data_IF_384638062210
#
_entry.id   IF_384638062210
#
_cell.length_a   1.000
_cell.length_b   1.000
_cell.length_c   1.000
_cell.angle_alpha   90.00
_cell.angle_beta   90.00
_cell.angle_gamma   90.00
#
_symmetry.space_group_name_H-M   'P 1'
#
loop_
_entity.id
_entity.type
_entity.pdbx_description
1 polymer ?
#
# COMPACT_ATOMS: atom_id res chain seq x y z
N UNK A 1 1.98 6.53 -91.07
CA UNK A 1 2.92 7.62 -90.33
C UNK A 1 2.15 8.13 -89.50
N UNK A 2 1.50 7.74 -88.25
CA UNK A 2 2.57 8.28 -87.00
C UNK A 2 1.90 9.49 -86.36
N UNK A 3 1.71 10.04 -85.15
CA UNK A 3 2.56 9.08 -84.03
C UNK A 3 1.16 10.00 -83.31
N UNK A 4 1.25 9.03 -81.76
CA UNK A 4 0.89 9.10 -80.55
C UNK A 4 0.33 10.72 -79.59
N UNK A 5 -0.15 10.58 -79.07
CA UNK A 5 -0.97 11.19 -77.99
C UNK A 5 0.11 11.72 -77.58
N UNK A 6 0.22 12.98 -76.17
CA UNK A 6 0.63 12.67 -74.88
C UNK A 6 -0.02 13.49 -74.04
N UNK A 7 0.35 12.22 -72.54
CA UNK A 7 -0.70 13.11 -71.43
C UNK A 7 0.00 13.56 -70.68
N UNK A 8 -1.11 14.53 -69.70
CA UNK A 8 -0.40 15.54 -69.18
C UNK A 8 -0.05 14.77 -67.55
N UNK A 9 1.40 15.02 -66.74
CA UNK A 9 1.38 14.60 -65.54
C UNK A 9 0.51 15.23 -64.88
N UNK A 10 -0.23 14.20 -64.06
CA UNK A 10 -1.20 14.65 -62.74
C UNK A 10 0.05 14.98 -61.72
N UNK A 11 -0.12 16.31 -61.13
CA UNK A 11 0.59 16.86 -59.82
C UNK A 11 -0.12 16.18 -58.85
N UNK A 12 1.44 15.52 -58.08
CA UNK A 12 1.50 15.01 -56.92
C UNK A 12 1.23 15.74 -55.75
N UNK A 13 0.04 16.23 -54.70
CA UNK A 13 -0.27 17.34 -54.06
C UNK A 13 1.44 16.90 -53.20
N UNK A 14 2.04 17.65 -52.95
CA UNK A 14 3.01 18.12 -51.88
C UNK A 14 1.81 18.20 -50.91
N UNK A 15 2.52 17.25 -49.92
CA UNK A 15 2.01 17.44 -47.68
C UNK A 15 2.46 18.77 -47.71
N UNK A 16 1.84 19.35 -46.98
CA UNK A 16 2.04 20.82 -46.37
C UNK A 16 3.29 20.84 -45.61
N UNK A 17 4.00 21.51 -44.97
CA UNK A 17 4.71 21.68 -43.79
C UNK A 17 3.96 21.69 -42.61
N UNK A 18 2.05 21.98 -42.81
CA UNK A 18 1.69 21.82 -41.57
C UNK A 18 1.02 20.71 -41.76
N UNK A 19 0.92 19.48 -42.25
CA UNK A 19 1.11 18.20 -42.38
C UNK A 19 2.10 17.48 -41.64
N UNK A 20 3.15 17.64 -41.42
CA UNK A 20 4.22 17.22 -41.19
C UNK A 20 4.51 17.96 -39.74
N UNK A 21 3.70 18.85 -38.97
CA UNK A 21 3.65 19.51 -37.65
C UNK A 21 2.53 18.46 -36.97
N UNK A 22 1.38 18.52 -37.55
CA UNK A 22 0.25 17.35 -37.32
C UNK A 22 0.73 15.62 -36.96
N UNK A 23 1.54 15.40 -37.74
CA UNK A 23 1.96 13.82 -37.45
C UNK A 23 3.09 13.89 -36.28
N UNK A 24 3.82 15.02 -36.05
CA UNK A 24 4.75 15.38 -35.01
C UNK A 24 4.46 15.46 -33.46
N UNK A 25 2.99 15.36 -33.73
CA UNK A 25 2.46 15.85 -32.23
C UNK A 25 1.36 14.70 -31.73
N UNK A 26 1.08 13.73 -32.96
CA UNK A 26 0.53 12.25 -32.60
C UNK A 26 1.60 11.11 -32.10
N UNK A 27 2.95 11.59 -32.67
CA UNK A 27 3.89 10.25 -32.38
C UNK A 27 4.67 10.77 -31.19
N UNK A 28 4.38 12.05 -30.44
CA UNK A 28 5.39 12.28 -29.72
C UNK A 28 4.49 11.88 -27.75
N UNK A 29 3.33 11.15 -28.36
CA UNK A 29 2.86 10.43 -26.86
C UNK A 29 1.98 9.09 -26.84
N UNK A 30 3.01 8.17 -27.66
CA UNK A 30 2.90 6.98 -26.71
C UNK A 30 2.66 6.37 -25.54
N UNK A 31 1.86 6.28 -25.10
CA UNK A 31 1.74 5.89 -23.82
C UNK A 31 2.16 4.75 -23.27
N UNK A 32 3.26 4.35 -22.68
CA UNK A 32 3.92 3.24 -21.88
C UNK A 32 2.43 2.16 -21.72
N UNK A 33 2.32 0.87 -21.62
CA UNK A 33 1.38 0.02 -21.33
C UNK A 33 2.38 -0.99 -20.47
N UNK A 34 2.39 -0.92 -19.50
CA UNK A 34 2.89 -1.98 -18.43
C UNK A 34 1.87 -3.09 -17.67
N UNK A 35 2.30 -4.19 -17.67
CA UNK A 35 1.51 -5.53 -17.63
C UNK A 35 1.92 -6.04 -16.34
N UNK A 36 0.85 -5.83 -15.18
CA UNK A 36 0.94 -6.44 -13.82
C UNK A 36 0.43 -7.93 -13.28
N UNK A 37 0.72 -8.79 -12.94
CA UNK A 37 -0.07 -9.86 -12.74
C UNK A 37 -0.13 -9.95 -11.16
N UNK A 38 -0.99 -9.72 -10.52
CA UNK A 38 -1.35 -9.74 -9.06
C UNK A 38 -2.02 -11.44 -9.11
N UNK A 39 -2.42 -12.30 -9.84
CA UNK A 39 -3.18 -13.65 -9.47
C UNK A 39 -2.63 -14.15 -8.38
N UNK A 40 -3.49 -14.65 -7.44
CA UNK A 40 -3.03 -15.85 -6.22
C UNK A 40 -3.06 -15.27 -5.28
N UNK A 41 -2.71 -13.75 -5.34
CA UNK A 41 -2.99 -12.81 -4.39
C UNK A 41 -4.34 -12.61 -3.41
N UNK A 42 -4.50 -12.65 -2.28
CA UNK A 42 -5.35 -12.28 -1.45
C UNK A 42 -5.27 -10.80 -1.01
N UNK A 43 -6.56 -10.09 -0.64
CA UNK A 43 -6.30 -8.87 -0.05
C UNK A 43 -5.52 -8.83 1.34
N UNK A 44 -4.99 -7.67 1.40
CA UNK A 44 -4.48 -6.17 0.80
C UNK A 44 -3.46 -6.37 -0.66
N UNK A 45 -3.18 -7.21 -0.84
CA UNK A 45 -1.77 -8.47 -1.94
C UNK A 45 -1.86 -7.19 -3.17
N UNK A 46 -3.37 -7.50 -3.84
CA UNK A 46 -3.44 -6.86 -4.98
C UNK A 46 -3.37 -5.51 -5.65
N UNK A 47 -4.01 -4.78 -4.17
CA UNK A 47 -3.44 -3.19 -4.33
C UNK A 47 -2.24 -2.54 -4.02
N UNK A 48 -2.26 -3.09 -2.96
CA UNK A 48 -0.69 -2.76 -2.77
C UNK A 48 0.23 -3.00 -4.11
N UNK A 49 0.30 -3.99 -4.41
CA UNK A 49 1.11 -4.64 -5.87
C UNK A 49 0.64 -3.22 -7.18
N UNK A 50 -0.48 -2.83 -6.73
CA UNK A 50 -1.03 -1.74 -8.07
C UNK A 50 -0.16 -0.83 -7.33
N UNK A 51 0.01 0.13 -6.18
CA UNK A 51 0.15 1.31 -5.21
C UNK A 51 1.75 1.17 -5.68
N UNK A 52 2.43 -0.05 -5.91
CA UNK A 52 4.08 0.32 -5.77
C UNK A 52 4.30 -0.28 -7.44
N UNK A 53 3.61 -0.60 -7.97
CA UNK A 53 3.75 -0.82 -9.94
C UNK A 53 3.77 0.42 -10.21
N UNK A 54 2.43 1.55 -10.06
CA UNK A 54 1.92 2.72 -10.76
C UNK A 54 2.93 3.97 -9.90
N UNK A 55 3.72 3.63 -9.06
CA UNK A 55 4.44 4.69 -8.34
C UNK A 55 5.50 4.77 -9.53
N UNK A 56 6.27 3.59 -10.11
CA UNK A 56 7.54 3.68 -11.22
C UNK A 56 6.77 4.48 -12.44
N UNK A 57 6.02 4.82 -12.70
CA UNK A 57 5.19 4.96 -13.95
C UNK A 57 5.50 6.45 -14.60
N UNK A 58 5.55 7.12 -15.82
CA UNK A 58 4.74 8.50 -16.11
C UNK A 58 3.56 8.90 -16.16
N UNK A 59 3.61 10.05 -15.70
CA UNK A 59 2.22 10.94 -15.60
C UNK A 59 2.06 10.15 -16.83
N UNK A 60 0.17 9.78 -16.77
CA UNK A 60 -0.52 9.57 -18.23
C UNK A 60 -0.09 8.26 -18.48
N UNK A 61 0.69 7.40 -18.15
CA UNK A 61 1.04 5.95 -18.63
C UNK A 61 0.06 5.20 -18.23
N UNK A 62 -0.03 3.89 -18.74
CA UNK A 62 -1.42 2.69 -18.53
C UNK A 62 -0.30 1.52 -17.30
N UNK A 63 -1.18 0.64 -16.58
CA UNK A 63 -0.72 -0.38 -15.92
C UNK A 63 -2.03 -1.29 -16.11
N UNK A 64 -1.90 -2.30 -16.76
CA UNK A 64 -2.69 -3.54 -16.91
C UNK A 64 -2.71 -4.09 -16.37
N UNK A 65 -3.76 -4.43 -15.21
CA UNK A 65 -3.24 -5.51 -14.15
C UNK A 65 -4.21 -6.53 -14.13
N UNK A 66 -3.90 -7.97 -13.69
CA UNK A 66 -5.10 -8.92 -13.72
C UNK A 66 -4.54 -9.54 -12.63
N UNK A 67 -6.01 -9.64 -12.03
CA UNK A 67 -6.27 -10.30 -10.88
C UNK A 67 -7.06 -11.41 -10.87
N UNK A 68 -6.93 -12.22 -9.67
CA UNK A 68 -8.12 -13.63 -9.31
C UNK A 68 -8.73 -13.05 -7.74
N UNK A 69 -8.54 -12.16 -7.19
CA UNK A 69 -9.12 -11.90 -5.93
C UNK A 69 -10.46 -11.18 -6.17
N UNK A 70 -11.61 -11.83 -5.74
CA UNK A 70 -12.80 -11.69 -6.05
C UNK A 70 -13.46 -9.82 -5.37
N UNK A 71 -12.60 -9.44 -4.86
CA UNK A 71 -12.48 -7.99 -4.03
C UNK A 71 -12.34 -6.89 -5.34
N UNK A 72 -11.16 -7.09 -5.85
CA UNK A 72 -10.12 -6.45 -6.48
C UNK A 72 -11.19 -5.51 -7.31
N UNK A 73 -12.21 -5.71 -8.14
CA UNK A 73 -13.00 -4.61 -9.24
C UNK A 73 -13.78 -3.55 -8.58
N UNK A 74 -14.05 -4.26 -7.53
CA UNK A 74 -14.49 -2.88 -6.54
C UNK A 74 -13.67 -2.08 -5.74
N UNK A 75 -12.28 -2.70 -5.23
CA UNK A 75 -11.24 -2.15 -4.26
C UNK A 75 -9.97 -1.40 -5.50
N UNK A 76 -9.92 -1.90 -7.23
CA UNK A 76 -9.24 -1.15 -7.91
C UNK A 76 -9.98 0.10 -7.99
N UNK A 77 -10.85 0.00 -8.38
CA UNK A 77 -12.18 1.42 -8.37
C UNK A 77 -12.04 2.45 -7.79
N UNK A 78 -11.97 2.31 -6.28
CA UNK A 78 -12.19 3.05 -4.89
C UNK A 78 -10.89 3.54 -4.65
N UNK A 79 -9.77 2.45 -5.00
CA UNK A 79 -8.71 2.93 -5.39
C UNK A 79 -8.18 3.83 -6.34
N UNK A 80 -8.49 3.87 -7.28
CA UNK A 80 -7.92 4.65 -8.41
C UNK A 80 -8.49 6.18 -8.28
N UNK A 81 -10.16 5.81 -7.44
CA UNK A 81 -10.47 7.32 -6.97
C UNK A 81 -10.06 8.42 -5.84
N UNK A 82 -9.27 7.19 -4.46
CA UNK A 82 -8.60 7.89 -3.58
C UNK A 82 -7.11 8.46 -4.43
N UNK A 83 -6.76 8.02 -4.85
CA UNK A 83 -5.05 8.02 -5.44
C UNK A 83 -5.25 9.20 -6.40
N UNK A 84 -6.33 9.74 -7.35
CA UNK A 84 -6.04 10.67 -8.29
C UNK A 84 -5.54 9.53 -9.60
N UNK A 85 -5.80 8.89 -9.93
CA UNK A 85 -5.93 8.19 -10.94
C UNK A 85 -6.66 7.22 -11.42
N UNK A 86 -6.70 7.06 -12.61
CA UNK A 86 -7.89 7.49 -13.58
C UNK A 86 -8.18 5.56 -14.08
N UNK A 87 -9.52 4.76 -13.47
CA UNK A 87 -9.89 3.41 -14.04
C UNK A 87 -10.06 3.94 -15.51
N UNK A 88 -9.57 3.06 -16.78
CA UNK A 88 -10.03 3.43 -18.15
C UNK A 88 -11.10 2.40 -18.02
N UNK A 89 -10.49 0.90 -18.40
CA UNK A 89 -11.58 0.12 -18.37
C UNK A 89 -11.36 -1.38 -17.24
N UNK A 90 -12.22 -1.92 -17.40
CA UNK A 90 -12.19 -3.01 -16.23
C UNK A 90 -13.12 -4.22 -17.00
N UNK A 91 -12.93 -5.28 -16.72
CA UNK A 91 -13.52 -7.02 -17.49
C UNK A 91 -13.49 -7.84 -16.44
N UNK A 92 -14.82 -8.59 -15.87
CA UNK A 92 -14.55 -9.84 -15.25
C UNK A 92 -15.27 -11.30 -16.06
N UNK A 93 -14.58 -11.90 -15.83
CA UNK A 93 -14.35 -13.08 -16.70
C UNK A 93 -14.23 -13.89 -16.38
N UNK A 94 -14.79 -15.53 -16.17
CA UNK A 94 -13.78 -16.71 -16.03
C UNK A 94 -12.94 -16.88 -14.71
N UNK A 95 -13.08 -15.99 -13.48
CA UNK A 95 -12.60 -16.11 -12.68
C UNK A 95 -11.24 -15.26 -12.38
N UNK A 96 -10.57 -14.54 -13.47
CA UNK A 96 -10.42 -13.47 -13.28
C UNK A 96 -10.42 -12.15 -13.67
N UNK A 97 -10.51 -10.62 -13.14
CA UNK A 97 -10.90 -9.80 -13.28
C UNK A 97 -9.20 -8.47 -13.92
N UNK A 98 -10.15 -7.95 -14.77
CA UNK A 98 -8.73 -7.16 -15.69
C UNK A 98 -8.92 -5.47 -15.20
N UNK A 99 -8.20 -4.87 -15.15
CA UNK A 99 -8.20 -3.75 -15.07
C UNK A 99 -7.19 -2.64 -15.49
N UNK A 100 -7.28 -1.58 -16.17
CA UNK A 100 -6.64 -0.62 -16.83
C UNK A 100 -6.47 0.74 -15.79
N UNK A 101 -5.18 1.02 -15.55
CA UNK A 101 -5.42 2.03 -14.50
C UNK A 101 -4.04 3.27 -15.40
N UNK A 102 -4.68 4.08 -15.74
CA UNK A 102 -3.69 5.38 -15.95
C UNK A 102 -3.39 6.19 -14.80
N UNK A 103 -2.15 6.32 -14.93
CA UNK A 103 -1.38 7.60 -13.96
C UNK A 103 -1.70 8.90 -14.01
N UNK A 104 -2.57 9.57 -12.74
CA UNK A 104 -3.22 10.49 -12.56
C UNK A 104 -1.65 11.75 -13.46
N UNK A 105 -2.40 12.45 -13.61
CA UNK A 105 -1.77 13.81 -14.66
C UNK A 105 -0.85 14.87 -13.52
N UNK A 106 -1.38 14.85 -12.15
CA UNK A 106 -1.04 15.61 -11.58
C UNK A 106 0.22 15.14 -11.00
N UNK A 107 1.45 15.96 -10.95
CA UNK A 107 2.46 15.76 -10.53
C UNK A 107 2.38 16.19 -8.79
N UNK A 108 2.92 15.82 -8.09
CA UNK A 108 2.71 16.71 -6.66
C UNK A 108 2.69 18.14 -7.05
N UNK A 109 1.34 18.68 -6.69
CA UNK A 109 1.33 19.99 -6.69
C UNK A 109 0.09 21.06 -7.62
N UNK A 110 -0.06 20.41 -8.62
CA UNK A 110 -0.91 21.21 -9.30
C UNK A 110 -2.50 20.51 -9.59
N UNK A 111 -3.40 20.76 -8.72
CA UNK A 111 -5.01 20.60 -9.38
C UNK A 111 -5.13 21.39 -10.39
N UNK A 112 -5.51 21.49 -11.74
CA UNK A 112 -6.15 22.67 -12.08
C UNK A 112 -7.43 21.97 -12.57
N UNK A 113 -8.25 22.76 -11.75
CA UNK A 113 -9.99 23.11 -12.06
C UNK A 113 -10.28 21.87 -13.39
N UNK A 114 -11.57 21.31 -11.87
CA UNK A 114 -12.29 21.15 -12.52
C UNK A 114 -13.53 21.69 -11.72
N UNK A 115 -14.52 22.31 -12.78
CA UNK A 115 -15.66 23.29 -12.65
C UNK A 115 -16.61 22.58 -11.52
N UNK A 116 -17.27 23.12 -10.76
CA UNK A 116 -18.01 22.81 -9.49
C UNK A 116 -19.58 22.56 -9.73
N UNK A 117 -20.02 21.63 -9.41
CA UNK A 117 -21.64 21.77 -8.61
C UNK A 117 -21.33 20.75 -7.61
N UNK A 118 -20.54 20.85 -6.42
CA UNK A 118 -20.97 21.01 -5.04
C UNK A 118 -20.82 20.92 -3.54
N UNK A 119 -21.18 21.57 -2.31
CA UNK A 119 -19.97 22.35 -1.86
C UNK A 119 -19.71 21.61 -0.65
N UNK A 120 -18.57 21.52 -0.72
CA UNK A 120 -17.65 21.55 0.34
C UNK A 120 -17.71 20.39 1.46
N UNK A 121 -16.62 19.73 1.77
CA UNK A 121 -15.33 19.96 2.65
C UNK A 121 -14.53 19.85 2.74
N UNK A 122 -13.62 21.09 2.61
CA UNK A 122 -12.18 21.23 3.00
C UNK A 122 -11.06 19.76 3.13
N UNK A 123 -10.23 20.20 2.70
CA UNK A 123 -8.51 19.55 2.85
C UNK A 123 -8.24 18.57 1.95
N UNK A 124 -7.43 19.51 0.69
CA UNK A 124 -6.43 19.04 0.46
C UNK A 124 -5.29 18.72 1.32
N UNK A 125 -5.28 17.02 1.97
CA UNK A 125 -3.89 16.88 2.23
C UNK A 125 -4.68 14.99 2.51
N UNK A 126 -3.30 13.97 2.26
CA UNK A 126 -3.63 12.99 2.86
C UNK A 126 -4.43 12.47 4.18
N UNK A 127 -5.15 11.70 3.92
CA UNK A 127 -6.60 11.02 4.96
C UNK A 127 -5.45 10.94 5.67
N UNK A 128 -5.32 10.70 7.12
CA UNK A 128 -4.34 10.21 8.20
C UNK A 128 -5.58 9.12 9.02
N UNK A 129 -4.94 7.53 9.27
CA UNK A 129 -5.12 7.07 10.21
C UNK A 129 -4.50 6.73 11.14
N UNK A 130 -4.96 6.13 12.46
CA UNK A 130 -4.45 5.87 13.21
C UNK A 130 -4.91 4.60 14.24
N UNK A 131 -3.78 3.90 14.21
CA UNK A 131 -4.19 2.52 14.73
C UNK A 131 -3.81 2.19 16.48
N UNK A 132 -3.84 1.72 17.61
CA UNK A 132 -3.71 2.06 19.34
C UNK A 132 -3.39 0.49 18.61
N UNK A 133 -2.48 -0.16 18.93
CA UNK A 133 -2.19 -1.94 18.90
C UNK A 133 -1.62 -2.05 20.11
N UNK A 134 -2.70 -3.02 20.45
CA UNK A 134 -2.61 -2.98 22.76
C UNK A 134 -2.09 -4.28 22.26
N UNK A 135 -2.90 -5.22 21.53
CA UNK A 135 -2.73 -6.62 21.69
C UNK A 135 -1.67 -7.27 20.73
N UNK A 136 -1.08 -8.22 21.51
CA UNK A 136 -0.21 -9.00 21.08
C UNK A 136 -0.17 -10.73 20.74
N UNK A 137 -1.29 -10.58 20.39
CA UNK A 137 -1.98 -11.45 18.92
C UNK A 137 -1.73 -11.81 17.68
N UNK A 138 -1.14 -13.14 16.93
CA UNK A 138 -0.99 -13.42 15.79
C UNK A 138 -2.07 -12.48 14.86
N UNK A 139 -3.14 -13.29 15.00
CA UNK A 139 -4.18 -12.59 14.22
C UNK A 139 -4.56 -11.39 14.04
N UNK A 140 -4.76 -11.07 15.30
CA UNK A 140 -5.05 -9.39 15.52
C UNK A 140 -3.89 -8.09 15.12
N UNK A 141 -2.71 -8.69 15.09
CA UNK A 141 -1.60 -7.94 14.73
C UNK A 141 -1.50 -8.64 12.69
N UNK A 142 -1.87 -9.40 12.36
CA UNK A 142 -2.32 -9.33 11.07
C UNK A 142 -3.63 -8.33 10.61
N UNK A 143 -4.73 -8.38 10.87
CA UNK A 143 -5.71 -7.87 11.19
C UNK A 143 -4.95 -6.23 10.92
N UNK A 144 -4.96 -5.85 12.16
CA UNK A 144 -4.05 -4.23 12.35
C UNK A 144 -3.03 -4.09 10.98
N UNK A 145 -1.84 -4.72 10.84
CA UNK A 145 -0.94 -4.45 9.62
C UNK A 145 -1.89 -4.58 8.08
N UNK A 146 -2.61 -5.70 7.82
CA UNK A 146 -3.79 -5.52 6.78
C UNK A 146 -4.36 -4.55 6.68
N UNK A 147 -4.73 -3.71 7.12
CA UNK A 147 -6.08 -2.43 7.29
C UNK A 147 -4.56 -1.39 7.15
N UNK A 148 -3.62 -1.28 7.70
CA UNK A 148 -1.96 -0.41 7.98
C UNK A 148 -1.53 -0.32 6.27
N UNK A 149 -1.85 -1.28 5.57
CA UNK A 149 -0.80 -1.59 4.47
C UNK A 149 -2.10 -1.10 3.40
N UNK A 150 -3.33 -2.16 3.83
CA UNK A 150 -4.27 -1.50 2.98
C UNK A 150 -4.70 -0.16 2.69
N UNK A 151 -4.30 0.67 4.14
CA UNK A 151 -5.14 2.07 3.86
C UNK A 151 -4.02 3.04 3.15
N UNK A 152 -2.77 2.50 3.57
CA UNK A 152 -1.28 3.33 2.92
C UNK A 152 -1.61 3.25 1.37
N UNK A 153 -1.41 2.16 0.95
CA UNK A 153 -1.82 1.86 -0.57
C UNK A 153 -2.68 2.99 -0.78
N UNK A 154 -3.97 2.73 -0.51
CA UNK A 154 -5.23 4.18 -0.69
C UNK A 154 -4.69 5.04 -0.41
N UNK A 155 -3.42 6.18 -0.05
CA UNK A 155 -2.51 7.17 -0.19
C UNK A 155 -2.82 7.70 1.30
N UNK A 156 -3.48 7.12 2.27
CA UNK A 156 -3.52 7.64 3.39
C UNK A 156 -2.38 7.10 3.74
N UNK A 157 -2.08 8.46 5.14
CA UNK A 157 -1.12 8.51 6.06
C UNK A 157 -1.22 7.93 7.02
N UNK A 158 -0.63 7.00 7.80
CA UNK A 158 -0.87 5.67 8.70
C UNK A 158 0.00 5.89 9.69
N UNK A 159 -0.58 5.88 11.05
CA UNK A 159 0.15 6.38 12.45
C UNK A 159 -0.12 5.01 13.19
N UNK A 160 0.64 4.00 13.70
CA UNK A 160 0.45 2.91 14.50
C UNK A 160 1.47 2.78 15.62
N UNK A 161 0.19 3.26 16.98
CA UNK A 161 0.99 3.55 18.48
C UNK A 161 0.92 1.81 19.00
N UNK A 162 2.41 1.35 19.33
CA UNK A 162 2.24 0.10 19.84
C UNK A 162 2.58 0.07 21.50
N UNK A 163 1.59 -0.51 22.32
CA UNK A 163 1.48 -0.55 23.56
C UNK A 163 1.05 -1.97 24.37
N UNK A 164 1.31 -2.01 25.49
CA UNK A 164 1.44 -3.45 26.36
C UNK A 164 1.99 -4.41 25.51
N UNK A 165 0.86 -5.73 24.81
CA UNK A 165 1.43 -6.51 24.81
C UNK A 165 1.99 -6.21 22.77
N UNK A 166 1.23 -5.60 22.71
CA UNK A 166 1.47 -4.96 21.25
C UNK A 166 3.21 -4.37 20.68
N UNK A 167 3.94 -4.49 21.88
CA UNK A 167 5.35 -4.03 21.52
C UNK A 167 5.50 -5.25 21.41
N UNK A 168 5.54 -6.66 21.54
CA UNK A 168 6.08 -7.90 21.01
C UNK A 168 5.88 -7.80 19.70
N UNK A 169 4.96 -7.26 19.17
CA UNK A 169 5.08 -7.44 17.45
C UNK A 169 6.54 -6.74 17.02
N UNK A 170 6.97 -5.74 17.25
CA UNK A 170 7.85 -4.65 17.12
C UNK A 170 9.28 -5.11 17.20
N UNK A 171 9.05 -6.73 18.31
CA UNK A 171 10.98 -6.91 18.72
C UNK A 171 11.48 -7.73 17.07
N UNK A 172 12.71 -6.89 16.80
CA UNK A 172 13.76 -7.88 16.64
C UNK A 172 14.18 -9.23 16.95
N UNK A 173 14.11 -9.73 15.51
CA UNK A 173 14.81 -11.25 15.68
C UNK A 173 16.20 -11.33 14.53
N UNK A 174 17.37 -11.78 14.99
CA UNK A 174 17.37 -11.51 16.76
C UNK A 174 17.66 -10.79 17.45
N UNK A 175 17.25 -10.90 18.85
CA UNK A 175 17.48 -9.91 19.77
C UNK A 175 18.66 -9.22 20.31
N UNK A 176 18.96 -8.18 19.78
CA UNK A 176 20.27 -7.53 20.54
C UNK A 176 20.63 -8.48 22.16
N UNK A 177 21.46 -7.82 21.44
CA UNK A 177 22.19 -8.23 23.50
C UNK A 177 22.09 -6.73 24.38
N UNK A 178 21.75 -6.37 25.16
CA UNK A 178 21.54 -4.74 26.01
C UNK A 178 21.56 -5.62 27.58
N UNK A 179 21.64 -4.46 28.02
CA UNK A 179 22.48 -4.44 29.44
C UNK A 179 20.45 -4.17 30.01
N UNK A 180 20.34 -4.63 30.93
CA UNK A 180 18.63 -4.83 31.88
C UNK A 180 18.71 -5.44 32.76
N UNK A 181 17.99 -4.39 34.24
CA UNK A 181 17.42 -4.72 35.26
C UNK A 181 17.25 -6.27 35.55
N UNK A 182 17.37 -6.95 36.35
CA UNK A 182 16.88 -8.13 37.15
C UNK A 182 15.32 -8.44 36.55
N UNK A 183 14.23 -7.41 36.78
CA UNK A 183 12.90 -7.74 36.33
C UNK A 183 12.47 -7.82 34.97
N UNK A 184 13.79 -6.32 33.54
CA UNK A 184 13.67 -6.19 32.04
C UNK A 184 14.62 -7.49 32.15
N UNK A 185 15.19 -8.28 32.90
CA UNK A 185 16.03 -9.28 31.89
C UNK A 185 14.81 -10.58 32.05
N UNK A 186 13.53 -10.50 33.11
CA UNK A 186 12.70 -11.78 33.42
C UNK A 186 11.73 -11.45 32.20
N UNK A 187 11.17 -9.98 32.12
CA UNK A 187 10.47 -9.97 31.06
C UNK A 187 10.12 -9.96 29.35
N UNK A 188 11.82 -9.85 29.11
CA UNK A 188 12.36 -10.03 27.81
C UNK A 188 12.35 -11.53 27.98
N UNK A 189 12.31 -12.63 28.59
CA UNK A 189 12.81 -14.38 28.45
C UNK A 189 11.52 -14.30 28.28
N UNK A 190 9.96 -13.84 28.99
CA UNK A 190 8.81 -14.33 29.07
C UNK A 190 7.62 -13.82 27.74
N UNK A 191 8.31 -12.69 27.12
CA UNK A 191 7.64 -11.74 26.32
C UNK A 191 7.71 -12.94 25.15
N UNK A 192 7.02 -12.61 23.99
CA UNK A 192 6.60 -12.82 23.20
C UNK A 192 8.16 -12.82 21.63
N UNK A 193 9.24 -13.43 21.72
CA UNK A 193 10.20 -12.71 20.81
C UNK A 193 10.30 -12.38 18.92
N UNK A 194 8.98 -11.51 19.26
CA UNK A 194 8.79 -11.03 18.19
C UNK A 194 7.81 -11.50 17.18
N UNK A 195 7.46 -11.09 16.45
CA UNK A 195 6.26 -11.90 15.30
C UNK A 195 5.99 -13.22 14.95
N UNK A 196 6.73 -13.42 14.60
CA UNK A 196 7.06 -14.96 14.28
C UNK A 196 6.94 -16.12 15.70
N UNK A 197 6.40 -15.51 17.10
CA UNK A 197 6.61 -16.35 18.16
C UNK A 197 5.45 -15.93 18.94
N UNK A 198 4.24 -14.66 18.18
CA UNK A 198 3.13 -14.70 18.58
C UNK A 198 2.18 -15.99 18.75
N UNK A 199 0.86 -15.87 19.60
CA UNK A 199 0.38 -16.89 19.59
C UNK A 199 -1.12 -16.34 19.02
N UNK A 200 -2.14 -17.17 18.30
CA UNK A 200 -3.42 -16.45 18.53
C UNK A 200 -4.37 -16.20 19.68
N UNK A 201 -5.06 -15.32 19.51
CA UNK A 201 -6.20 -14.79 20.89
C UNK A 201 -7.10 -16.27 20.72
N UNK A 202 -7.54 -16.91 20.15
CA UNK A 202 -8.15 -18.17 20.19
C UNK A 202 -7.69 -19.20 19.18
N UNK A 203 -8.35 -20.50 19.54
CA UNK A 203 -7.56 -22.01 19.06
C UNK A 203 -6.12 -21.89 18.98
N UNK A 204 -5.14 -21.29 19.98
CA UNK A 204 -3.94 -21.58 19.93
C UNK A 204 -3.27 -22.69 19.63
N UNK A 205 -4.09 -23.74 20.92
CA UNK A 205 -3.55 -25.04 20.87
C UNK A 205 -2.20 -25.05 21.07
N UNK A 206 -1.60 -24.49 21.88
CA UNK A 206 0.08 -24.43 22.47
C UNK A 206 0.93 -23.77 21.11
N UNK A 207 0.50 -23.09 20.51
CA UNK A 207 0.90 -22.97 19.04
C UNK A 207 0.89 -23.57 18.04
N UNK A 208 -0.08 -25.24 17.92
CA UNK A 208 -0.62 -25.61 16.84
C UNK A 208 -0.88 -24.57 15.91
N UNK A 209 -2.33 -24.05 16.31
CA UNK A 209 -3.19 -23.09 15.23
C UNK A 209 -2.14 -22.04 15.03
N UNK A 210 -1.06 -21.16 15.55
CA UNK A 210 -0.52 -20.52 14.87
C UNK A 210 0.04 -20.85 13.43
N UNK A 211 0.61 -21.93 13.35
CA UNK A 211 1.31 -22.57 12.57
C UNK A 211 0.57 -22.76 11.43
N UNK A 212 -0.64 -23.55 11.96
CA UNK A 212 -2.14 -24.09 10.70
C UNK A 212 -2.81 -22.42 10.23
N UNK A 213 -2.99 -21.59 11.03
CA UNK A 213 -3.73 -20.30 10.24
C UNK A 213 -2.23 -19.77 9.43
N UNK A 214 -1.23 -19.54 9.57
CA UNK A 214 -0.20 -19.65 8.91
C UNK A 214 0.08 -20.26 7.65
N UNK A 215 0.07 -21.51 7.44
CA UNK A 215 0.26 -22.05 6.39
C UNK A 215 -1.19 -22.14 5.78
N UNK A 216 -2.51 -21.70 6.21
CA UNK A 216 -4.16 -21.48 5.48
C UNK A 216 -3.16 -20.08 4.83
N UNK A 217 -2.96 -19.20 4.75
CA UNK A 217 -2.41 -17.93 5.05
C UNK A 217 -1.63 -17.62 3.42
N UNK A 218 -0.94 -18.66 3.85
CA UNK A 218 0.35 -18.78 2.20
C UNK A 218 -0.27 -19.46 1.92
N UNK A 219 -1.05 -20.90 1.40
CA UNK A 219 -1.71 -21.31 0.40
C UNK A 219 -3.14 -19.84 -0.61
N UNK A 220 -3.53 -19.12 0.27
CA UNK A 220 -4.37 -17.92 0.26
C UNK A 220 -4.26 -17.29 -0.41
N UNK A 221 -2.24 -16.78 -0.39
CA UNK A 221 -1.75 -16.20 -0.67
C UNK A 221 -1.84 -14.29 -0.24
N UNK A 222 -2.11 -14.50 0.78
CA UNK A 222 -2.08 -13.73 2.05
C UNK A 222 -0.38 -13.60 2.30
N UNK A 223 -0.31 -12.15 2.23
CA UNK A 223 1.30 -12.31 2.90
C UNK A 223 0.95 -12.83 4.64
N UNK A 224 2.62 -12.98 4.75
CA UNK A 224 2.88 -13.32 6.52
C UNK A 224 2.58 -11.68 7.24
N UNK A 225 2.49 -12.19 8.51
CA UNK A 225 2.67 -10.49 9.40
C UNK A 225 4.37 -10.47 9.01
N UNK A 226 5.24 -10.94 9.00
CA UNK A 226 6.67 -10.17 8.54
C UNK A 226 6.48 -9.57 7.63
N UNK A 227 5.64 -10.03 6.14
CA UNK A 227 6.19 -9.56 4.90
C UNK A 227 4.85 -7.91 4.93
N UNK A 228 3.91 -8.07 6.26
CA UNK A 228 2.99 -6.87 6.25
C UNK A 228 3.94 -5.56 7.00
N UNK A 229 4.37 -6.50 8.10
CA UNK A 229 5.19 -5.37 8.60
C UNK A 229 6.31 -4.46 7.85
N UNK A 230 7.00 -5.13 6.93
CA UNK A 230 8.03 -4.73 6.20
C UNK A 230 7.60 -3.70 5.02
N UNK A 231 6.17 -4.10 4.34
CA UNK A 231 5.73 -3.55 3.59
C UNK A 231 5.00 -2.08 4.01
N UNK A 232 4.38 -2.04 5.20
CA UNK A 232 4.18 -1.59 6.22
C UNK A 232 5.03 -0.11 5.94
N UNK A 233 6.06 -0.71 6.46
CA UNK A 233 7.62 0.50 6.72
C UNK A 233 7.67 1.09 5.63
N UNK A 234 7.46 0.17 4.29
CA UNK A 234 8.18 0.61 2.81
C UNK A 234 7.29 1.41 2.21
N UNK A 235 5.79 1.42 2.82
CA UNK A 235 4.84 2.38 2.26
C UNK A 235 5.02 3.75 3.19
N UNK A 236 5.95 3.64 4.07
CA UNK A 236 6.04 5.11 5.12
C UNK A 236 4.98 4.86 6.42
N UNK A 237 4.27 3.70 6.67
CA UNK A 237 3.79 3.80 8.05
C UNK A 237 4.61 4.02 9.02
N UNK A 238 4.10 5.28 10.07
CA UNK A 238 4.73 5.37 11.21
C UNK A 238 4.57 4.76 12.53
N UNK A 239 5.70 3.78 12.93
CA UNK A 239 5.36 2.95 14.24
C UNK A 239 6.01 4.05 15.13
N UNK A 240 5.21 3.69 16.27
CA UNK A 240 5.64 4.85 17.21
C UNK A 240 5.42 3.35 18.71
N UNK A 241 6.19 2.74 19.25
CA UNK A 241 6.33 2.55 20.58
C UNK A 241 6.42 3.27 22.34
N UNK A 242 5.53 2.37 22.78
CA UNK A 242 5.10 3.48 23.96
C UNK A 242 5.91 3.25 24.81
N UNK A 243 6.24 4.57 25.94
CA UNK A 243 7.79 4.64 26.45
C UNK A 243 8.01 3.90 27.12
N UNK A 244 6.47 4.51 28.33
CA UNK A 244 5.91 4.01 29.45
C UNK A 244 5.84 2.32 29.59
N UNK A 245 5.38 1.64 28.77
CA UNK A 245 5.42 0.35 28.16
C UNK A 245 6.97 -0.18 28.35
N UNK A 246 7.81 0.19 27.46
CA UNK A 246 9.00 -0.10 27.50
C UNK A 246 9.42 -0.35 28.46
N UNK A 247 9.34 0.68 29.37
CA UNK A 247 9.95 0.92 31.23
C UNK A 247 9.75 -0.53 31.43
N UNK A 248 7.91 -0.62 31.69
CA UNK A 248 7.66 -1.66 32.61
C UNK A 248 7.88 -2.84 31.95
N UNK A 249 8.18 -3.31 30.92
CA UNK A 249 8.33 -4.55 30.56
C UNK A 249 10.09 -4.92 30.37
N UNK A 250 10.71 -3.56 30.45
CA UNK A 250 12.23 -3.45 30.63
C UNK A 250 12.62 -3.82 28.79
N UNK A 251 11.82 -3.39 27.88
CA UNK A 251 12.54 -3.25 26.85
C UNK A 251 13.04 -2.42 26.50
N UNK A 252 14.47 -2.15 25.61
CA UNK A 252 15.68 -1.42 24.60
C UNK A 252 15.22 -1.19 23.21
N UNK A 253 15.69 0.68 23.24
CA UNK A 253 14.98 0.73 21.63
C UNK A 253 15.77 -0.25 20.44
N UNK A 254 17.22 -0.58 21.20
CA UNK A 254 17.76 -1.45 20.39
C UNK A 254 17.15 -2.76 19.83
N UNK A 255 16.36 -3.07 20.59
CA UNK A 255 15.71 -4.48 20.59
C UNK A 255 13.88 -4.29 19.33
N UNK A 256 13.43 -2.96 19.01
CA UNK A 256 12.72 -2.67 18.39
C UNK A 256 13.35 -2.76 16.88
N UNK A 257 12.44 -2.82 16.25
CA UNK A 257 12.69 -2.62 14.53
C UNK A 257 13.24 -1.50 14.41
N UNK A 258 14.04 -1.49 13.46
CA UNK A 258 14.58 -0.58 12.72
C UNK A 258 13.39 0.31 12.05
N UNK A 259 13.57 1.75 12.55
CA UNK A 259 12.76 2.95 11.92
C UNK A 259 11.41 3.27 12.75
N UNK A 260 11.31 2.69 13.88
CA UNK A 260 10.05 2.34 15.34
C UNK A 260 10.55 3.36 15.94
N UNK A 261 9.56 4.54 15.89
CA UNK A 261 9.88 5.71 16.79
C UNK A 261 9.67 5.44 18.45
N UNK A 262 10.06 6.29 19.44
CA UNK A 262 9.51 6.36 21.02
C UNK A 262 8.76 7.34 20.82
N UNK A 263 7.46 6.92 21.76
CA UNK A 263 6.27 8.09 21.99
C UNK A 263 5.89 7.61 23.09
N UNK A 264 5.02 8.88 23.82
CA UNK A 264 4.23 8.62 25.16
C UNK A 264 2.41 9.12 24.43
N UNK A 265 2.10 9.14 25.23
CA UNK A 265 0.61 9.28 25.27
C UNK A 265 0.00 10.45 24.20
N UNK A 266 0.59 11.18 24.22
CA UNK A 266 0.47 12.51 23.64
C UNK A 266 1.14 12.74 22.63
N UNK A 267 1.75 12.08 22.26
CA UNK A 267 2.28 11.55 21.08
C UNK A 267 0.95 10.91 19.81
N UNK A 268 1.02 10.61 20.58
CA UNK A 268 -0.64 9.11 20.34
C UNK A 268 -1.82 9.70 20.34
N UNK A 269 -2.11 10.75 21.20
CA UNK A 269 -3.69 11.45 21.19
C UNK A 269 -3.16 12.76 19.88
N UNK A 270 -1.58 13.42 19.68
CA UNK A 270 -1.71 14.48 18.72
C UNK A 270 -1.71 13.92 17.31
N UNK A 271 -1.61 12.64 16.79
CA UNK A 271 -2.16 11.56 15.45
C UNK A 271 -3.04 11.04 15.77
N UNK A 272 -3.66 11.24 17.00
CA UNK A 272 -5.10 11.11 16.83
C UNK A 272 -6.08 12.11 16.45
N UNK A 273 -5.49 13.25 16.61
CA UNK A 273 -5.80 14.68 16.69
C UNK A 273 -6.33 15.04 14.93
N UNK A 274 -5.12 14.24 14.70
CA UNK A 274 -5.36 14.85 12.91
C UNK A 274 -5.85 13.38 12.05
N UNK A 275 -6.11 12.20 12.63
CA UNK A 275 -6.55 11.46 11.74
C UNK A 275 -8.56 11.82 11.97
N UNK A 276 -9.07 10.89 11.18
CA UNK A 276 -10.02 10.88 10.28
C UNK A 276 -10.36 9.44 10.45
N UNK A 277 -10.11 8.34 11.22
CA UNK A 277 -10.43 6.95 11.68
C UNK A 277 -9.10 6.76 12.70
N UNK A 278 -9.86 6.43 14.11
CA UNK A 278 -8.79 5.81 15.63
C UNK A 278 -9.70 4.73 15.04
N UNK A 279 -8.34 3.90 15.66
CA UNK A 279 -9.01 2.36 16.09
C UNK A 279 -8.02 1.79 17.23
N UNK A 280 -8.87 0.70 17.92
CA UNK A 280 -7.92 0.28 18.94
C UNK A 280 -7.92 -1.27 18.83
N UNK A 281 -6.89 -2.14 18.76
CA UNK A 281 -6.95 -3.31 18.34
C UNK A 281 -6.05 -4.21 19.16
#
# INVERSE_FOLDING_TARGET
SSLDDPELPGSVPQATDQDKIVNQEEDAMARRVEMLDVCGLSCPGPIVQVAKAIEDLAAGDVLDVVATDPGFARDIRNWAENTGNTLVTQAEGKGRFTAQIQKGMTGPGESMVRESTHAAKTGDGAKEKTMIVFDGDLDKAIASFIIATGAAAMGNKVNMFFTFWGLSILRKRPIPRVKKDFMGTMFGRMLPKGSKKLGLSKFNFAGAGSKMIRSVMKKKGISSLEELIREAMEMGVEMTACQMTMDVMGLQAEELLDGVRIGGVATMLNDSDHSNMNLFI
#
